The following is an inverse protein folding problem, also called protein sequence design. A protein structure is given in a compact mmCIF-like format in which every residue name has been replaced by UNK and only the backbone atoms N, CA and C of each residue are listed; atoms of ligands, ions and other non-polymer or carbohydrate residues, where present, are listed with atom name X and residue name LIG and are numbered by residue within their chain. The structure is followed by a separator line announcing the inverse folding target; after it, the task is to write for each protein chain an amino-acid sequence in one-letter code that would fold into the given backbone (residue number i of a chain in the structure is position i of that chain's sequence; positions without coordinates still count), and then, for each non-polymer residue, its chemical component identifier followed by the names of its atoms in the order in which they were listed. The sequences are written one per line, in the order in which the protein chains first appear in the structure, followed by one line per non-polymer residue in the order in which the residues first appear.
data_IF_690868762558
#
_entry.id   IF_690868762558
#
_cell.length_a   1.000
_cell.length_b   1.000
_cell.length_c   1.000
_cell.angle_alpha   90.00
_cell.angle_beta   90.00
_cell.angle_gamma   90.00
#
_symmetry.space_group_name_H-M   'P 1'
#
loop_
_entity.id
_entity.type
_entity.pdbx_description
1 polymer ?
#
# COMPACT_ATOMS: atom_id res chain seq x y z
N UNK A 1 -14.26 7.70 -8.01
CA UNK A 1 -14.36 9.22 -9.39
C UNK A 1 -13.59 8.77 -10.44
N UNK A 2 -14.18 9.07 -11.52
CA UNK A 2 -13.78 8.57 -12.84
C UNK A 2 -13.10 9.70 -13.49
N UNK A 3 -11.48 9.43 -13.48
CA UNK A 3 -10.82 10.97 -14.20
C UNK A 3 -10.47 9.91 -15.18
N UNK A 4 -11.14 11.48 -15.99
CA UNK A 4 -11.20 11.30 -17.76
C UNK A 4 -9.74 11.88 -17.71
N UNK A 5 -8.74 10.94 -18.20
CA UNK A 5 -7.52 11.33 -19.21
C UNK A 5 -7.45 12.47 -20.20
N UNK A 6 -6.81 13.52 -20.32
CA UNK A 6 -6.84 14.40 -20.90
C UNK A 6 -6.79 13.99 -22.19
N UNK A 7 -7.03 13.72 -23.42
CA UNK A 7 -6.39 13.65 -24.53
C UNK A 7 -5.31 13.79 -25.14
N UNK A 8 -4.85 14.97 -25.06
CA UNK A 8 -3.23 15.11 -25.53
C UNK A 8 -2.81 14.77 -24.40
N UNK A 9 -2.61 14.01 -23.43
CA UNK A 9 -2.13 12.95 -22.92
C UNK A 9 -1.87 11.31 -22.99
N UNK A 10 -2.76 11.41 -23.53
CA UNK A 10 -3.20 9.68 -23.84
C UNK A 10 -2.58 9.07 -24.62
N UNK A 11 -1.54 9.36 -26.04
CA UNK A 11 -0.82 9.54 -26.62
C UNK A 11 0.78 9.13 -25.97
N UNK A 12 1.04 9.91 -24.81
CA UNK A 12 2.26 9.57 -23.82
C UNK A 12 2.00 8.61 -23.23
N UNK A 13 1.12 8.46 -22.66
CA UNK A 13 0.63 7.40 -21.84
C UNK A 13 0.11 5.82 -22.17
N UNK A 14 0.08 6.01 -23.84
CA UNK A 14 -0.02 4.80 -24.30
C UNK A 14 0.93 3.86 -24.94
N UNK A 15 2.21 5.36 -24.73
CA UNK A 15 3.90 5.03 -25.64
C UNK A 15 4.68 4.16 -23.99
N UNK A 16 3.51 4.60 -22.57
CA UNK A 16 4.26 4.34 -21.44
C UNK A 16 3.86 3.09 -20.62
N UNK A 17 2.39 3.00 -20.77
CA UNK A 17 1.73 1.89 -20.33
C UNK A 17 1.39 0.71 -20.76
N UNK A 18 1.46 1.23 -22.76
CA UNK A 18 1.04 0.13 -23.56
C UNK A 18 -0.35 -0.23 -23.78
N UNK A 19 -0.99 -0.11 -22.90
CA UNK A 19 -2.74 -0.24 -23.30
C UNK A 19 -3.88 0.76 -23.00
N UNK A 20 -4.81 0.94 -23.45
CA UNK A 20 -6.05 2.14 -22.75
C UNK A 20 -6.19 1.63 -21.28
N UNK A 21 -6.23 0.12 -21.48
CA UNK A 21 -6.83 -0.49 -20.53
C UNK A 21 -6.11 -0.11 -19.15
N UNK A 22 -4.94 -0.41 -19.03
CA UNK A 22 -3.67 -0.15 -18.10
C UNK A 22 -3.88 1.21 -18.06
N UNK A 23 -3.84 2.47 -18.89
CA UNK A 23 -4.03 3.24 -18.67
C UNK A 23 -5.36 3.96 -17.74
N UNK A 24 -6.58 3.50 -18.04
CA UNK A 24 -7.58 3.80 -17.25
C UNK A 24 -7.68 3.30 -15.80
N UNK A 25 -6.85 1.93 -15.80
CA UNK A 25 -7.09 1.39 -14.29
C UNK A 25 -5.81 2.48 -13.61
N UNK A 26 -4.79 2.78 -14.21
CA UNK A 26 -3.90 3.75 -13.73
C UNK A 26 -4.31 4.99 -13.04
N UNK A 27 -4.78 5.53 -14.11
CA UNK A 27 -6.28 6.71 -13.76
C UNK A 27 -7.11 6.76 -12.64
N UNK A 28 -7.77 5.54 -12.53
CA UNK A 28 -8.60 5.09 -11.70
C UNK A 28 -8.74 4.30 -10.70
N UNK A 29 -7.76 4.19 -10.21
CA UNK A 29 -7.04 2.77 -9.08
C UNK A 29 -8.65 2.20 -7.94
N UNK A 30 -8.67 1.11 -8.13
CA UNK A 30 -9.11 1.08 -6.40
C UNK A 30 -8.92 0.15 -5.19
N UNK A 31 -8.50 -0.22 -4.14
CA UNK A 31 -8.21 -1.20 -3.35
C UNK A 31 -7.94 -2.42 -3.87
N UNK A 32 -9.30 -3.01 -4.69
CA UNK A 32 -8.87 -4.44 -5.48
C UNK A 32 -8.03 -4.12 -6.70
N UNK A 33 -7.41 -3.19 -6.73
CA UNK A 33 -6.33 -3.02 -7.88
C UNK A 33 -4.90 -3.62 -7.12
N UNK A 34 -4.61 -3.37 -5.59
CA UNK A 34 -3.51 -3.76 -4.69
C UNK A 34 -3.08 -5.20 -4.97
N UNK A 35 -2.13 -5.47 -4.91
CA UNK A 35 -1.67 -6.64 -5.39
C UNK A 35 -1.68 -7.38 -3.81
N UNK A 36 -1.68 -8.82 -4.04
CA UNK A 36 -1.94 -9.45 -2.45
C UNK A 36 -0.69 -9.10 -1.72
N UNK A 37 -0.56 -8.66 -0.11
CA UNK A 37 -0.01 -8.38 0.83
C UNK A 37 1.24 -9.32 0.74
N UNK A 38 1.10 -10.75 -0.08
CA UNK A 38 1.95 -12.05 0.25
C UNK A 38 3.07 -11.57 -0.67
N UNK A 39 2.92 -10.94 -1.88
CA UNK A 39 3.38 -10.18 -2.90
C UNK A 39 4.92 -9.94 -2.67
N UNK A 40 4.82 -9.41 -1.25
CA UNK A 40 6.38 -8.65 -0.53
C UNK A 40 6.68 -9.42 0.36
N UNK A 41 7.90 -9.57 0.11
CA UNK A 41 8.85 -10.63 0.70
C UNK A 41 9.14 -10.30 2.28
N UNK A 42 8.76 -11.13 3.08
CA UNK A 42 8.85 -11.47 4.75
C UNK A 42 7.44 -10.84 5.38
N UNK A 43 6.54 -10.74 4.07
CA UNK A 43 5.58 -9.71 4.99
C UNK A 43 4.79 -10.95 5.97
N UNK A 44 4.43 -12.17 5.52
CA UNK A 44 3.44 -12.93 6.15
C UNK A 44 4.42 -13.57 7.51
N UNK A 45 5.72 -13.90 7.25
CA UNK A 45 6.56 -14.30 8.58
C UNK A 45 6.41 -13.20 9.83
N UNK A 46 6.30 -11.39 8.88
CA UNK A 46 6.42 -10.71 9.75
C UNK A 46 5.14 -10.50 10.73
N UNK A 47 3.68 -10.41 9.78
CA UNK A 47 2.41 -10.88 10.29
C UNK A 47 2.32 -11.83 11.53
N UNK A 48 2.71 -13.15 11.34
CA UNK A 48 2.35 -13.99 12.05
C UNK A 48 3.63 -13.60 13.13
N UNK A 49 4.47 -12.99 13.55
CA UNK A 49 5.43 -13.16 14.52
C UNK A 49 4.80 -11.45 15.26
N UNK A 50 4.18 -10.72 14.71
CA UNK A 50 3.89 -9.75 15.28
C UNK A 50 2.06 -10.30 16.10
N UNK A 51 1.31 -11.10 15.55
CA UNK A 51 0.16 -12.19 16.06
C UNK A 51 0.79 -12.73 16.98
N UNK A 52 2.03 -13.30 17.21
CA UNK A 52 2.50 -14.24 18.25
C UNK A 52 2.81 -12.93 19.44
N UNK A 53 3.55 -12.17 19.18
CA UNK A 53 4.03 -11.38 20.30
C UNK A 53 2.47 -10.64 20.72
N UNK A 54 1.63 -10.33 20.32
CA UNK A 54 -0.14 -9.87 20.64
C UNK A 54 -0.58 -11.20 21.86
N UNK A 55 -0.12 -12.38 21.14
CA UNK A 55 -0.95 -13.39 22.09
C UNK A 55 -0.18 -13.39 23.13
N UNK A 56 1.49 -13.28 23.69
CA UNK A 56 2.13 -13.28 24.67
C UNK A 56 2.21 -12.24 25.49
N UNK A 57 1.58 -11.32 24.86
CA UNK A 57 1.41 -10.18 25.60
C UNK A 57 3.05 -9.14 25.90
N UNK A 58 3.97 -9.42 24.63
CA UNK A 58 4.93 -8.88 24.63
C UNK A 58 4.69 -7.50 23.97
N UNK A 59 5.67 -6.60 24.70
CA UNK A 59 5.75 -5.47 24.47
C UNK A 59 6.58 -4.94 22.52
N UNK A 60 5.60 -4.57 22.19
CA UNK A 60 5.89 -3.96 20.36
C UNK A 60 6.50 -2.56 20.39
N UNK A 61 7.62 -2.47 19.76
CA UNK A 61 8.56 -1.09 19.74
C UNK A 61 8.32 -0.88 18.30
N UNK A 62 7.45 0.10 17.74
CA UNK A 62 6.89 0.92 16.30
C UNK A 62 8.26 2.31 16.44
N UNK A 63 8.89 1.62 15.31
CA UNK A 63 10.06 2.90 15.13
C UNK A 63 9.93 2.78 13.46
N UNK A 64 9.83 3.81 13.02
CA UNK A 64 9.46 4.26 11.98
C UNK A 64 10.27 5.92 11.20
N UNK A 65 10.55 5.82 9.87
CA UNK A 65 11.39 7.10 9.40
C UNK A 65 10.71 8.89 9.61
N UNK A 66 11.52 9.59 9.73
CA UNK A 66 11.07 10.80 10.63
C UNK A 66 10.75 11.47 9.61
N UNK A 67 10.32 11.31 8.29
CA UNK A 67 9.43 11.71 7.40
C UNK A 67 8.02 11.57 7.39
N UNK A 68 6.99 12.05 6.42
CA UNK A 68 5.65 12.11 6.52
C UNK A 68 5.15 10.99 6.45
N UNK A 69 5.48 9.71 5.72
CA UNK A 69 5.27 8.49 5.35
C UNK A 69 5.48 7.69 6.42
N UNK A 70 6.64 7.72 7.39
CA UNK A 70 6.87 7.07 8.41
C UNK A 70 6.42 7.32 9.05
N UNK A 71 6.31 8.59 9.75
CA UNK A 71 5.27 9.09 10.79
C UNK A 71 3.89 8.41 10.68
N UNK A 72 2.95 8.63 9.48
CA UNK A 72 2.18 8.02 8.99
C UNK A 72 2.05 6.42 9.34
N UNK A 73 2.68 5.88 8.83
CA UNK A 73 3.03 4.47 9.23
C UNK A 73 3.04 3.93 10.28
N UNK A 74 3.79 4.45 11.28
CA UNK A 74 3.89 4.43 12.40
C UNK A 74 2.79 5.03 13.33
N UNK A 75 1.63 5.95 12.86
CA UNK A 75 -0.16 6.14 12.99
C UNK A 75 -0.44 5.39 13.11
N UNK A 76 -0.39 4.37 11.72
CA UNK A 76 -1.22 3.46 11.29
C UNK A 76 -1.34 2.16 12.39
N UNK A 77 -0.03 1.65 12.20
CA UNK A 77 0.10 0.28 13.02
C UNK A 77 0.47 0.52 14.55
N UNK A 78 0.21 2.14 14.95
CA UNK A 78 -0.33 2.18 16.39
C UNK A 78 -1.75 1.80 16.88
N UNK A 79 -2.61 2.64 15.90
CA UNK A 79 -4.06 2.47 15.30
C UNK A 79 -4.35 1.13 15.45
N UNK A 80 -3.31 0.16 14.47
CA UNK A 80 -4.27 -1.18 14.15
C UNK A 80 -3.90 -2.14 15.41
N UNK A 81 -2.81 -1.95 16.38
CA UNK A 81 -2.42 -2.10 17.61
C UNK A 81 -2.77 -2.32 18.97
N UNK A 82 -3.29 -1.25 18.65
CA UNK A 82 -4.19 -0.65 20.09
C UNK A 82 -5.59 -0.83 20.35
N UNK A 83 -6.36 -1.67 19.17
CA UNK A 83 -7.12 -2.22 18.95
C UNK A 83 -7.72 -3.30 19.47
#
# INVERSE_FOLDING_TARGET
MRTIVPEGLREIWTRRLGSSQTIDRFFSPSPADLPAPSVLPGLTDTADRIEAAIRTNDRILIFGHDDPDGITSCAILMEALEA
#
